data_IF_548322975332
#
_entry.id   IF_548322975332
#
_cell.length_a   1.000
_cell.length_b   1.000
_cell.length_c   1.000
_cell.angle_alpha   90.00
_cell.angle_beta   90.00
_cell.angle_gamma   90.00
#
_symmetry.space_group_name_H-M   'P 1'
#
loop_
_entity.id
_entity.type
_entity.pdbx_description
1 polymer ?
#
# COMPACT_ATOMS: atom_id res chain seq x y z
N UNK A 1 -6.84 -11.46 -4.16
CA UNK A 1 -5.68 -12.64 -4.02
C UNK A 1 -4.38 -13.26 -4.75
N UNK A 2 -4.86 -13.04 -6.56
CA UNK A 2 -3.45 -13.69 -6.67
C UNK A 2 -2.45 -12.41 -7.22
N UNK A 3 -2.75 -11.12 -7.38
CA UNK A 3 -1.65 -10.15 -7.34
C UNK A 3 -1.28 -10.27 -6.00
N UNK A 4 -1.88 -10.08 -5.06
CA UNK A 4 -1.37 -10.40 -3.32
C UNK A 4 -0.32 -11.46 -3.41
N UNK A 5 -0.64 -12.09 -4.11
CA UNK A 5 0.48 -13.53 -3.75
C UNK A 5 1.29 -13.50 -4.66
N UNK A 6 1.02 -13.31 -6.01
CA UNK A 6 2.64 -12.47 -6.51
C UNK A 6 3.50 -11.37 -5.90
N UNK A 7 2.98 -10.93 -5.23
CA UNK A 7 3.85 -9.71 -4.42
C UNK A 7 4.55 -10.52 -3.52
N UNK A 8 4.07 -11.55 -2.67
CA UNK A 8 4.32 -12.17 -1.55
C UNK A 8 6.14 -12.73 -2.75
N UNK A 9 5.54 -13.52 -3.81
CA UNK A 9 6.57 -14.49 -4.29
C UNK A 9 7.53 -13.10 -5.00
N UNK A 10 7.10 -12.22 -5.55
CA UNK A 10 8.26 -11.32 -5.70
C UNK A 10 9.35 -10.80 -4.97
N UNK A 11 8.59 -10.82 -3.31
CA UNK A 11 9.62 -10.00 -2.26
C UNK A 11 10.25 -11.43 -1.36
N UNK A 12 10.13 -12.57 -2.14
CA UNK A 12 10.65 -14.09 -1.52
C UNK A 12 12.24 -13.93 -1.91
N UNK A 13 12.66 -13.63 -3.09
CA UNK A 13 14.09 -13.41 -3.65
C UNK A 13 15.07 -12.32 -2.90
N UNK A 14 14.39 -11.62 -2.66
CA UNK A 14 14.88 -10.40 -1.52
C UNK A 14 15.01 -10.92 -0.07
N UNK A 15 14.01 -11.30 -0.15
CA UNK A 15 14.11 -11.66 1.37
C UNK A 15 15.94 -12.64 1.85
N UNK A 16 15.58 -14.04 0.56
CA UNK A 16 16.40 -14.71 0.52
C UNK A 16 17.82 -14.35 0.46
N UNK A 17 17.46 -13.31 -0.41
CA UNK A 17 18.99 -12.45 -0.31
C UNK A 17 19.71 -11.73 0.55
N UNK A 18 19.03 -11.38 1.56
CA UNK A 18 18.92 -10.42 2.67
C UNK A 18 19.42 -11.54 3.87
N UNK A 19 18.73 -12.30 4.12
CA UNK A 19 19.10 -13.81 4.44
C UNK A 19 20.49 -14.44 4.67
N UNK A 20 20.96 -14.80 2.96
CA UNK A 20 22.85 -15.33 2.99
C UNK A 20 23.51 -13.98 3.12
N UNK A 21 23.06 -12.70 3.04
CA UNK A 21 23.83 -11.70 3.16
C UNK A 21 24.20 -11.58 4.80
N UNK A 22 23.13 -11.64 5.58
CA UNK A 22 23.33 -11.69 7.26
C UNK A 22 24.47 -12.77 7.63
N UNK A 23 24.20 -14.07 6.99
CA UNK A 23 24.84 -15.07 7.10
C UNK A 23 26.30 -15.31 6.69
N UNK A 24 26.61 -14.19 5.84
CA UNK A 24 28.00 -14.10 5.34
C UNK A 24 28.69 -13.12 5.92
N UNK A 25 27.87 -12.06 6.33
CA UNK A 25 28.67 -10.88 7.23
C UNK A 25 28.74 -11.56 8.49
N UNK A 26 28.37 -12.38 9.24
CA UNK A 26 28.44 -12.81 10.28
C UNK A 26 29.23 -13.72 10.87
N UNK A 27 29.40 -14.63 9.43
CA UNK A 27 30.89 -15.29 9.05
C UNK A 27 32.16 -14.96 9.16
N UNK A 28 31.84 -14.36 8.19
CA UNK A 28 33.43 -13.50 7.35
C UNK A 28 33.87 -12.07 7.82
N UNK A 29 32.73 -11.54 8.15
CA UNK A 29 33.07 -10.05 8.88
C UNK A 29 33.59 -9.21 8.16
N UNK A 30 33.37 -9.46 6.60
CA UNK A 30 34.02 -8.98 5.73
C UNK A 30 33.16 -7.87 4.35
N UNK A 31 32.02 -7.74 4.64
CA UNK A 31 31.03 -7.18 3.70
C UNK A 31 30.73 -6.15 4.35
N UNK A 32 31.17 -5.10 4.15
CA UNK A 32 30.71 -3.44 4.30
C UNK A 32 29.66 -3.17 3.36
N UNK A 33 28.51 -3.90 4.09
CA UNK A 33 27.19 -2.90 3.61
C UNK A 33 26.41 -2.74 4.44
N UNK A 34 26.88 -1.39 5.32
CA UNK A 34 26.04 -0.69 6.13
C UNK A 34 25.87 -1.58 7.29
N UNK A 35 26.52 -2.88 7.58
CA UNK A 35 26.68 -3.48 8.93
C UNK A 35 24.86 -4.04 8.92
N UNK A 36 24.69 -4.52 10.58
CA UNK A 36 23.67 -5.41 11.01
C UNK A 36 22.79 -4.51 10.64
N UNK A 37 22.59 -3.04 11.01
CA UNK A 37 21.95 -1.42 10.77
C UNK A 37 21.31 -1.64 9.70
N UNK A 38 21.84 -1.78 8.48
CA UNK A 38 21.65 -1.47 7.27
C UNK A 38 20.72 -2.64 6.42
N UNK A 39 21.26 -4.14 7.13
CA UNK A 39 20.66 -5.24 6.39
C UNK A 39 19.06 -5.31 7.08
N UNK A 40 18.62 -4.78 8.50
CA UNK A 40 17.74 -4.75 9.37
C UNK A 40 16.49 -3.87 8.87
N UNK A 41 17.29 -2.70 8.58
CA UNK A 41 16.28 -1.77 7.53
C UNK A 41 15.42 -2.02 6.13
N UNK A 42 16.86 -3.23 5.08
CA UNK A 42 16.20 -3.61 4.03
C UNK A 42 14.85 -4.60 4.22
N UNK A 43 15.39 -5.55 5.08
CA UNK A 43 14.60 -6.67 5.73
C UNK A 43 13.23 -6.50 6.12
N UNK A 44 13.46 -5.18 7.18
CA UNK A 44 12.08 -4.29 7.29
C UNK A 44 11.15 -3.79 6.12
N UNK A 45 11.60 -3.33 5.19
CA UNK A 45 11.52 -2.67 4.05
C UNK A 45 10.95 -4.00 3.11
N UNK A 46 11.50 -5.17 3.10
CA UNK A 46 11.04 -6.15 2.13
C UNK A 46 9.90 -7.02 2.66
N UNK A 47 10.09 -6.81 3.75
CA UNK A 47 8.78 -7.37 4.96
C UNK A 47 7.34 -6.19 4.86
N UNK A 48 7.49 -5.21 5.12
CA UNK A 48 6.40 -4.25 5.11
C UNK A 48 5.58 -4.06 3.74
N UNK A 49 6.37 -3.70 2.74
CA UNK A 49 5.50 -3.23 1.57
C UNK A 49 4.53 -4.27 1.13
N UNK A 50 5.07 -6.06 0.83
CA UNK A 50 4.40 -6.85 0.34
C UNK A 50 3.20 -6.66 1.67
N UNK A 51 3.63 -6.91 3.01
CA UNK A 51 2.22 -7.04 3.65
C UNK A 51 1.44 -6.28 3.73
N UNK A 52 1.28 -4.65 3.13
CA UNK A 52 0.49 -3.80 2.74
C UNK A 52 -0.85 -5.04 1.36
N UNK A 53 0.08 -5.01 0.81
CA UNK A 53 -0.28 -5.42 -0.41
C UNK A 53 -1.59 -7.09 -0.48
N UNK A 54 -0.43 -7.80 0.24
CA UNK A 54 -1.64 -9.09 0.87
C UNK A 54 -2.82 -8.86 1.73
N UNK A 55 -3.02 -7.85 2.53
CA UNK A 55 -3.98 -7.70 3.40
C UNK A 55 -5.13 -6.11 2.51
N UNK A 56 -4.18 -5.32 1.80
CA UNK A 56 -4.89 -4.26 1.42
C UNK A 56 -5.95 -4.77 -0.30
N UNK A 57 -4.94 -5.82 -0.97
CA UNK A 57 -6.05 -6.07 -1.94
C UNK A 57 -7.05 -7.57 -1.84
N UNK A 58 -7.17 -8.49 -1.00
CA UNK A 58 -7.77 -8.94 -0.66
C UNK A 58 -9.08 -8.59 0.49
N UNK A 59 -8.96 -7.20 1.20
CA UNK A 59 -10.23 -6.38 1.60
C UNK A 59 -10.75 -5.90 0.95
N UNK A 60 -9.99 -5.04 -0.09
CA UNK A 60 -10.42 -3.78 -1.39
C UNK A 60 -11.22 -5.33 -2.30
N UNK A 61 -10.45 -6.14 -2.24
CA UNK A 61 -11.74 -7.42 -3.22
C UNK A 61 -13.06 -7.54 -2.37
N UNK A 62 -13.26 -8.36 -1.52
CA UNK A 62 -13.83 -8.53 -0.92
C UNK A 62 -15.40 -7.14 -0.16
N UNK A 63 -14.48 -6.55 -0.16
CA UNK A 63 -15.39 -4.77 -0.24
C UNK A 63 -16.08 -4.60 -1.15
N UNK A 64 -15.47 -4.81 -2.37
CA UNK A 64 -16.40 -4.30 -3.69
C UNK A 64 -17.10 -5.38 -4.16
N UNK A 65 -17.07 -6.41 -3.30
CA UNK A 65 -18.19 -7.36 -4.12
C UNK A 65 -19.29 -7.35 -2.76
N UNK A 66 -18.98 -6.85 -1.13
CA UNK A 66 -20.35 -7.11 -0.27
C UNK A 66 -20.80 -5.83 -0.28
N UNK A 67 -20.31 -4.60 -1.14
CA UNK A 67 -21.18 -3.78 -0.92
C UNK A 67 -22.62 -3.39 -1.59
N UNK A 68 -22.11 -4.11 -3.12
CA UNK A 68 -23.39 -4.38 -3.53
C UNK A 68 -24.61 -5.17 -3.33
N UNK A 69 -24.01 -6.61 -2.63
CA UNK A 69 -24.73 -7.66 -2.01
C UNK A 69 -25.63 -6.64 -0.64
N UNK A 70 -25.09 -6.18 -0.12
CA UNK A 70 -25.13 -5.74 1.53
C UNK A 70 -26.47 -4.44 1.09
N UNK A 71 -26.28 -3.62 -0.06
CA UNK A 71 -27.44 -2.63 -0.49
C UNK A 71 -28.75 -3.18 -1.49
N UNK A 72 -27.94 -4.01 -2.02
CA UNK A 72 -29.44 -4.98 -3.03
C UNK A 72 -29.27 -4.24 -4.32
N UNK A 73 -27.96 -3.55 -4.89
CA UNK A 73 -27.89 -3.00 -5.91
C UNK A 73 -26.97 -3.58 -7.05
N UNK A 74 -26.82 -3.13 -8.62
CA UNK A 74 -25.81 -3.33 -8.84
C UNK A 74 -24.63 -2.34 -8.87
N UNK A 75 -23.36 -2.91 -8.81
CA UNK A 75 -22.02 -2.31 -8.83
C UNK A 75 -21.85 -1.51 -10.38
N UNK A 76 -21.86 0.01 -10.20
CA UNK A 76 -22.34 0.90 -11.21
C UNK A 76 -21.35 1.27 -11.66
N UNK A 77 -19.71 0.85 -11.62
CA UNK A 77 -18.93 0.74 -12.40
C UNK A 77 -18.01 -0.36 -12.38
N UNK A 78 -18.19 -1.55 -12.22
CA UNK A 78 -17.25 -2.53 -11.82
C UNK A 78 -15.49 -2.46 -12.54
N UNK A 79 -15.37 -1.37 -13.71
CA UNK A 79 -14.65 -1.27 -14.11
C UNK A 79 -13.17 -0.21 -13.41
N UNK A 80 -14.09 0.65 -12.74
CA UNK A 80 -13.44 1.56 -12.17
C UNK A 80 -12.98 0.82 -11.13
N UNK A 81 -13.85 -0.16 -10.13
CA UNK A 81 -13.42 -0.75 -8.95
C UNK A 81 -12.28 -1.67 -9.41
N UNK A 82 -11.81 -2.39 -10.40
CA UNK A 82 -11.03 -2.84 -10.90
C UNK A 82 -9.52 -1.81 -11.28
N UNK A 83 -9.86 -1.01 -11.50
CA UNK A 83 -8.44 0.32 -11.55
C UNK A 83 -8.01 0.44 -10.38
N UNK A 84 -9.18 1.06 -9.48
CA UNK A 84 -8.88 1.52 -8.01
C UNK A 84 -7.64 -0.18 -7.39
N UNK A 85 -8.65 -0.97 -8.11
CA UNK A 85 -7.76 -2.77 -6.78
C UNK A 85 -6.16 -2.38 -7.95
N UNK A 86 -5.97 -2.04 -9.11
CA UNK A 86 -4.99 -1.93 -9.60
C UNK A 86 -3.43 -1.14 -9.52
N UNK A 87 -4.80 0.10 -9.01
CA UNK A 87 -3.70 1.49 -8.57
C UNK A 87 -3.27 0.82 -7.36
N UNK A 88 -3.65 0.06 -6.57
CA UNK A 88 -3.34 -0.01 -5.34
C UNK A 88 -2.31 -1.70 -5.41
N UNK A 89 -2.52 -2.06 -6.39
CA UNK A 89 -1.69 -3.44 -6.39
C UNK A 89 -0.21 -2.80 -7.05
N UNK A 90 -0.04 -1.44 -7.34
CA UNK A 90 1.25 -0.91 -7.85
C UNK A 90 2.35 -0.73 -6.75
N UNK A 91 1.66 -1.40 -5.31
CA UNK A 91 2.51 -0.78 -4.22
C UNK A 91 3.45 -2.71 -4.36
N UNK A 92 3.01 -3.69 -4.84
CA UNK A 92 3.87 -4.80 -5.23
C UNK A 92 5.30 -4.91 -5.60
N UNK A 93 5.22 -3.93 -6.37
CA UNK A 93 6.39 -3.41 -7.33
C UNK A 93 7.47 -2.66 -6.71
N UNK A 94 6.96 -2.19 -5.66
CA UNK A 94 8.24 -0.94 -5.10
C UNK A 94 9.25 -2.15 -4.25
N UNK A 95 8.65 -3.62 -3.75
CA UNK A 95 9.17 -4.65 -3.30
C UNK A 95 10.08 -4.87 -4.37
N UNK A 96 10.66 -4.89 -5.77
CA UNK A 96 11.32 -5.11 -6.29
C UNK A 96 12.21 -3.64 -6.71
N UNK A 97 12.25 -2.52 -6.39
CA UNK A 97 12.98 -1.08 -6.29
C UNK A 97 14.06 -1.25 -5.56
N UNK A 98 14.99 -0.21 -5.81
CA UNK A 98 15.67 -0.16 -5.10
C UNK A 98 15.17 0.65 -3.18
N UNK A 99 16.28 -0.26 -2.39
CA UNK A 99 15.72 0.78 -0.53
C UNK A 99 15.75 2.18 -0.93
N UNK A 100 15.07 2.88 -1.32
CA UNK A 100 14.70 3.86 -1.10
C UNK A 100 13.69 4.75 0.02
N UNK A 101 13.92 5.20 0.99
CA UNK A 101 12.85 6.11 1.54
C UNK A 101 12.43 6.61 0.46
N UNK A 102 10.75 6.34 0.26
CA UNK A 102 10.27 7.35 -0.60
C UNK A 102 9.89 8.64 -0.03
N UNK A 103 11.18 9.54 0.46
CA UNK A 103 10.44 10.65 1.46
C UNK A 103 10.56 11.51 0.40
N UNK A 104 10.10 12.92 0.12
CA UNK A 104 9.77 14.29 -0.36
C UNK A 104 10.08 15.33 0.54
N UNK A 105 10.92 16.20 0.33
CA UNK A 105 10.65 17.33 0.84
C UNK A 105 10.39 18.83 0.44
N UNK A 106 9.62 19.16 0.67
CA UNK A 106 8.65 20.34 0.16
C UNK A 106 9.52 21.37 0.28
N UNK A 107 11.00 21.57 0.22
CA UNK A 107 11.68 22.82 0.40
C UNK A 107 11.81 23.45 -0.76
N UNK A 108 11.72 24.46 -1.35
CA UNK A 108 11.06 25.31 -2.34
C UNK A 108 12.74 26.14 -2.62
N UNK A 109 14.12 25.39 -1.98
CA UNK A 109 15.41 26.12 -2.62
C UNK A 109 15.53 24.45 -3.12
N UNK A 110 15.31 23.66 -3.21
CA UNK A 110 16.05 22.70 -4.21
C UNK A 110 15.74 22.41 -5.55
N UNK A 111 16.34 22.42 -6.21
CA UNK A 111 16.78 22.20 -7.54
C UNK A 111 15.59 21.41 -8.01
N UNK A 112 14.85 21.98 -9.21
CA UNK A 112 13.61 21.29 -9.50
C UNK A 112 13.57 20.12 -10.27
N UNK A 113 14.83 19.66 -10.65
CA UNK A 113 15.63 18.12 -11.22
C UNK A 113 15.38 17.18 -10.06
N UNK A 114 16.52 17.71 -8.63
CA UNK A 114 16.42 16.87 -7.95
C UNK A 114 15.04 16.58 -7.11
N UNK A 115 14.02 17.72 -6.49
CA UNK A 115 12.08 17.52 -6.37
C UNK A 115 11.63 16.50 -7.40
N UNK A 116 11.50 16.40 -8.48
CA UNK A 116 11.24 14.98 -9.48
C UNK A 116 11.70 14.56 -9.33
N UNK A 117 13.07 13.69 -8.97
CA UNK A 117 13.52 12.83 -9.24
C UNK A 117 12.93 11.61 -7.44
N UNK A 118 12.40 12.47 -6.60
CA UNK A 118 12.07 11.89 -5.58
C UNK A 118 10.90 11.88 -5.17
N UNK A 119 10.00 13.02 -5.65
CA UNK A 119 8.32 13.14 -5.82
C UNK A 119 8.10 11.81 -6.86
N UNK A 120 8.47 11.67 -7.93
CA UNK A 120 7.52 10.39 -8.99
C UNK A 120 7.77 9.37 -8.34
N UNK A 121 8.96 8.39 -7.62
CA UNK A 121 8.98 7.45 -6.88
C UNK A 121 7.99 7.35 -5.80
N UNK A 122 7.75 8.47 -5.09
CA UNK A 122 6.83 8.69 -4.00
C UNK A 122 5.47 8.65 -4.54
N UNK A 123 5.19 9.47 -5.29
CA UNK A 123 3.44 9.43 -5.89
C UNK A 123 3.04 8.12 -6.01
N UNK A 124 4.02 7.58 -7.23
CA UNK A 124 3.85 6.34 -7.89
C UNK A 124 3.55 4.97 -6.75
N UNK A 125 4.52 4.73 -5.71
CA UNK A 125 4.60 3.69 -4.58
C UNK A 125 4.04 4.54 -3.18
N UNK A 126 3.53 5.64 -2.95
CA UNK A 126 2.75 5.99 -2.31
C UNK A 126 1.73 6.59 -2.09
N UNK A 127 1.77 7.41 -3.54
CA UNK A 127 0.11 7.84 -3.98
C UNK A 127 -0.79 7.50 -4.60
N UNK A 128 -0.57 6.71 -5.65
CA UNK A 128 -1.31 5.72 -6.52
C UNK A 128 -1.96 4.86 -5.63
N UNK A 129 -0.89 4.11 -4.53
CA UNK A 129 -2.62 3.43 -4.06
C UNK A 129 -3.13 3.83 -2.96
N UNK A 130 -3.02 4.86 -2.30
CA UNK A 130 -3.90 5.52 -1.38
C UNK A 130 -5.20 5.66 -2.20
N UNK A 131 -4.38 6.71 -3.49
CA UNK A 131 -6.00 7.08 -4.24
C UNK A 131 -6.48 5.78 -4.78
N UNK A 132 -5.81 4.74 -5.17
CA UNK A 132 -6.63 3.40 -5.82
C UNK A 132 -7.49 3.00 -4.38
N UNK A 133 -7.62 2.81 -2.99
CA UNK A 133 -7.98 2.87 -2.01
C UNK A 133 -9.45 3.91 -2.14
N UNK A 134 -8.44 5.03 -2.21
CA UNK A 134 -10.17 5.84 -2.22
C UNK A 134 -11.13 5.37 -3.22
N UNK A 135 -10.72 5.08 -4.42
CA UNK A 135 -11.44 5.23 -5.70
C UNK A 135 -12.57 3.78 -5.10
N UNK A 136 -11.77 2.85 -4.68
CA UNK A 136 -12.48 1.37 -4.49
C UNK A 136 -13.26 2.38 -3.11
N UNK A 137 -13.44 2.84 -1.83
CA UNK A 137 -14.41 3.38 -1.03
C UNK A 137 -15.32 4.25 -1.89
N UNK A 138 -14.85 5.40 -2.42
CA UNK A 138 -15.70 6.36 -3.25
C UNK A 138 -16.86 5.60 -3.69
N UNK A 139 -16.57 4.38 -4.97
CA UNK A 139 -17.47 3.56 -5.66
C UNK A 139 -18.40 2.74 -4.22
N UNK A 140 -17.65 1.98 -3.36
CA UNK A 140 -18.68 1.52 -1.63
C UNK A 140 -19.79 2.64 -1.36
N UNK A 141 -19.12 3.91 -1.09
CA UNK A 141 -20.05 4.97 -0.87
C UNK A 141 -21.01 5.04 -1.91
N UNK A 142 -20.73 5.42 -3.09
CA UNK A 142 -21.89 5.10 -4.05
C UNK A 142 -23.03 4.30 -4.84
N UNK A 143 -22.53 3.39 -4.36
CA UNK A 143 -23.16 2.17 -4.28
C UNK A 143 -24.19 2.40 -3.02
N UNK A 144 -23.71 2.65 -1.92
CA UNK A 144 -24.16 2.38 -0.68
C UNK A 144 -25.14 3.93 -0.82
N UNK A 145 -24.94 4.93 -1.24
CA UNK A 145 -26.05 6.15 -1.94
C UNK A 145 -27.42 5.16 -2.33
N UNK A 146 -27.20 5.01 -3.82
CA UNK A 146 -27.95 4.52 -4.83
C UNK A 146 -28.88 3.32 -3.99
N UNK A 147 -27.94 2.24 -2.85
CA UNK A 147 -29.27 0.94 -2.33
C UNK A 147 -29.79 1.80 -1.00
N UNK A 148 -29.29 3.09 -0.66
CA UNK A 148 -30.33 3.63 0.65
C UNK A 148 -31.74 4.19 0.23
N UNK A 149 -31.72 4.46 -1.21
CA UNK A 149 -32.54 4.79 -1.88
C UNK A 149 -33.68 3.87 -2.44
N UNK A 150 -33.36 2.85 -2.47
CA UNK A 150 -34.08 1.58 -3.14
C UNK A 150 -34.72 0.77 -1.67
N UNK A 151 -34.25 0.77 -0.34
CA UNK A 151 -34.90 0.37 0.41
C UNK A 151 -33.63 0.09 1.70
N UNK A 152 -34.01 -1.08 2.42
CA UNK A 152 -33.76 -1.15 4.07
C UNK A 152 -31.88 -2.51 3.53
N UNK A 153 -31.13 -1.39 3.73
CA UNK A 153 -29.56 -2.57 3.56
C UNK A 153 -29.74 -3.74 4.73
N UNK A 154 -29.09 -4.73 4.32
CA UNK A 154 -29.07 -5.87 5.29
C UNK A 154 -27.36 -5.73 6.12
N UNK A 155 -27.38 -4.87 6.58
CA UNK A 155 -26.05 -4.62 7.51
C UNK A 155 -25.65 -6.40 8.36
N UNK A 156 -24.69 -6.91 7.79
CA UNK A 156 -24.20 -8.46 7.98
C UNK A 156 -23.02 -7.71 8.94
N UNK A 157 -22.41 -8.43 9.69
CA UNK A 157 -21.41 -8.81 10.32
C UNK A 157 -20.08 -8.43 9.37
N UNK A 158 -19.97 -9.57 8.64
CA UNK A 158 -19.14 -8.90 7.30
C UNK A 158 -18.84 -8.53 6.43
N UNK A 159 -20.10 -7.30 6.47
CA UNK A 159 -19.58 -5.91 6.10
C UNK A 159 -19.36 -5.20 6.66
N UNK A 160 -19.75 -4.76 8.39
CA UNK A 160 -19.23 -4.39 9.16
C UNK A 160 -17.43 -4.47 8.90
N UNK A 161 -17.10 -5.90 9.42
CA UNK A 161 -15.75 -5.94 9.09
C UNK A 161 -14.79 -5.38 7.96
N UNK A 162 -15.32 -5.67 6.91
CA UNK A 162 -14.52 -5.17 5.73
C UNK A 162 -15.11 -3.80 5.71
N UNK A 163 -15.85 -2.67 6.03
CA UNK A 163 -16.01 -1.28 5.80
C UNK A 163 -14.84 -0.65 6.93
N UNK A 164 -14.76 -0.73 7.96
CA UNK A 164 -13.63 -0.53 9.11
C UNK A 164 -12.56 -1.66 8.24
N UNK A 165 -12.15 -2.44 8.36
CA UNK A 165 -10.51 -3.13 7.44
C UNK A 165 -10.55 -1.88 6.40
N UNK A 166 -11.16 -1.72 5.53
CA UNK A 166 -10.78 -0.53 4.36
C UNK A 166 -11.07 0.33 5.26
N UNK A 167 -11.53 1.21 5.74
CA UNK A 167 -11.39 2.28 6.92
C UNK A 167 -10.00 2.68 7.23
N UNK A 168 -9.80 1.57 8.12
CA UNK A 168 -8.01 0.86 9.13
C UNK A 168 -6.70 1.42 7.92
N UNK A 169 -7.31 0.48 6.67
CA UNK A 169 -6.16 0.71 5.62
C UNK A 169 -5.95 1.66 5.18
N UNK A 170 -6.96 2.35 4.70
CA UNK A 170 -7.04 3.69 3.93
C UNK A 170 -6.40 4.67 4.97
N UNK A 171 -6.77 4.83 6.25
CA UNK A 171 -6.06 5.72 7.35
C UNK A 171 -4.27 5.49 7.58
N UNK A 172 -4.00 3.94 7.15
CA UNK A 172 -2.53 3.33 7.46
C UNK A 172 -2.07 4.32 6.55
N UNK A 173 -2.50 3.80 4.89
CA UNK A 173 -1.90 4.69 3.61
C UNK A 173 -1.78 5.79 3.66
N UNK A 174 -2.99 6.83 3.98
CA UNK A 174 -2.60 7.78 4.55
C UNK A 174 -1.63 8.16 5.23
N UNK A 175 -1.33 7.78 6.27
CA UNK A 175 -0.79 7.60 7.72
C UNK A 175 0.93 8.03 6.85
N UNK A 176 0.76 6.77 6.07
CA UNK A 176 2.61 6.20 5.63
C UNK A 176 3.20 7.47 4.73
N UNK A 177 1.88 7.99 3.86
CA UNK A 177 2.46 9.11 2.72
C UNK A 177 2.47 9.95 3.83
N UNK A 178 1.98 10.35 4.92
CA UNK A 178 2.05 11.85 5.70
C UNK A 178 3.62 11.92 6.59
N UNK A 179 4.24 10.01 6.74
CA UNK A 179 5.01 10.05 6.79
C UNK A 179 6.59 10.39 5.99
N UNK A 180 6.22 10.07 5.02
CA UNK A 180 7.16 10.18 4.00
C UNK A 180 7.21 11.87 3.36
N UNK A 181 6.56 12.45 4.62
CA UNK A 181 7.11 14.11 4.10
C UNK A 181 8.19 14.50 4.88
N UNK A 182 9.49 15.15 4.49
CA UNK A 182 10.16 15.11 5.44
C UNK A 182 9.97 16.48 6.15
N UNK A 183 9.78 17.44 5.51
CA UNK A 183 9.34 18.45 6.51
C UNK A 183 7.93 19.13 7.54
N UNK A 184 7.31 17.66 7.43
CA UNK A 184 6.31 17.85 8.29
C UNK A 184 6.79 16.93 10.28
N UNK A 185 8.08 16.59 10.34
CA UNK A 185 8.69 16.74 11.39
C UNK A 185 7.89 15.42 12.64
N UNK A 186 7.28 14.82 11.75
CA UNK A 186 5.88 14.07 12.36
C UNK A 186 6.66 12.85 13.03
N UNK A 187 7.96 12.10 12.55
CA UNK A 187 9.42 11.65 13.26
C UNK A 187 9.93 12.35 13.97
N UNK A 188 9.44 12.34 15.30
CA UNK A 188 11.02 12.74 16.49
C UNK A 188 12.27 12.14 16.22
N UNK A 189 13.36 13.00 16.06
CA UNK A 189 14.40 12.56 16.19
C UNK A 189 14.75 12.36 17.24
#
# INVERSE_FOLDING_TARGET
>A
SLIGALGVLLSLPVVFGMVVYLYLDHHYAQLNFGGAEGIGTWMGWAYTVPLVVVFALPAAGVAAELFPVTFRTRQAKRGIAFAGIALLAVTALAAITHQRSFSVSLDTDQATGDFVRDAVPFLIFDGLPLLGMLVVMGLGALTAREGLGAGRPKITAGFLFSFLGLGLIAVGLAGHLLLGIDDLELVGT
#
